data_IF_874821309022
#
_entry.id   IF_874821309022
#
_cell.length_a   1.000
_cell.length_b   1.000
_cell.length_c   1.000
_cell.angle_alpha   90.00
_cell.angle_beta   90.00
_cell.angle_gamma   90.00
#
_symmetry.space_group_name_H-M   'P 1'
#
loop_
_entity.id
_entity.type
_entity.pdbx_description
1 polymer ?
#
# COMPACT_ATOMS: atom_id res chain seq x y z
N UNK A 1 9.29 -9.33 2.25
CA UNK A 1 10.37 -8.79 1.81
C UNK A 1 11.41 -9.53 1.06
N UNK A 2 11.62 -8.96 -0.23
CA UNK A 2 12.72 -9.08 -1.36
C UNK A 2 14.26 -9.05 -1.18
N UNK A 3 14.44 -8.08 -0.27
CA UNK A 3 16.06 -7.68 -0.13
C UNK A 3 16.31 -6.68 -1.17
N UNK A 4 15.62 -6.17 -1.63
CA UNK A 4 15.92 -5.00 -3.13
C UNK A 4 16.08 -3.70 -2.51
N UNK A 5 15.67 -3.09 -1.44
CA UNK A 5 16.07 -1.85 -0.62
C UNK A 5 16.72 -1.92 0.30
N UNK A 6 17.15 -0.85 1.18
CA UNK A 6 17.87 -1.24 2.69
C UNK A 6 16.94 -1.23 3.41
N UNK A 7 17.69 -1.95 4.73
CA UNK A 7 18.83 -2.22 4.75
C UNK A 7 19.20 -4.08 3.71
N UNK A 8 17.95 -4.51 2.94
CA UNK A 8 18.43 -5.31 2.27
C UNK A 8 18.25 -6.62 3.52
N UNK A 9 17.54 -6.78 3.96
CA UNK A 9 17.11 -7.86 4.57
C UNK A 9 16.63 -8.94 4.06
N UNK A 10 16.03 -10.21 4.00
CA UNK A 10 15.62 -11.16 3.34
C UNK A 10 15.75 -12.35 3.67
N UNK A 11 14.86 -13.85 3.61
CA UNK A 11 15.02 -15.23 3.57
C UNK A 11 14.62 -15.81 2.37
N UNK A 12 15.24 -17.09 2.72
CA UNK A 12 15.16 -17.62 1.23
C UNK A 12 13.34 -18.04 1.78
N UNK A 13 13.21 -18.63 0.39
CA UNK A 13 13.44 -18.47 -0.69
C UNK A 13 13.25 -17.20 -1.74
N UNK A 14 12.81 -15.84 -0.84
CA UNK A 14 12.15 -14.55 -1.44
C UNK A 14 13.45 -14.33 -2.03
N UNK A 15 15.39 -14.23 -1.40
CA UNK A 15 16.08 -13.82 -1.67
C UNK A 15 17.45 -14.36 -1.09
N UNK A 16 18.36 -14.01 -1.49
CA UNK A 16 19.75 -14.18 -0.91
C UNK A 16 20.64 -13.29 0.02
N UNK A 17 20.13 -13.42 1.01
CA UNK A 17 20.49 -11.63 1.42
C UNK A 17 21.31 -12.50 3.13
N UNK A 18 22.24 -11.39 3.32
CA UNK A 18 22.79 -11.77 4.37
C UNK A 18 22.43 -11.82 5.79
N UNK A 19 21.61 -10.95 6.55
CA UNK A 19 20.56 -11.50 7.44
C UNK A 19 19.30 -11.13 6.84
N UNK A 20 18.21 -10.94 7.77
CA UNK A 20 16.39 -10.90 7.69
C UNK A 20 16.03 -12.23 7.86
N UNK A 21 14.36 -12.02 8.13
CA UNK A 21 13.30 -12.74 7.86
C UNK A 21 12.01 -12.38 7.49
N UNK A 22 11.98 -12.90 5.99
CA UNK A 22 11.21 -12.13 5.21
C UNK A 22 9.81 -12.05 5.67
N UNK A 23 9.61 -13.45 6.63
CA UNK A 23 7.97 -13.63 7.10
C UNK A 23 7.91 -12.79 7.55
N UNK A 24 8.88 -11.90 8.95
CA UNK A 24 8.46 -11.57 10.16
C UNK A 24 9.07 -9.77 10.18
N UNK A 25 9.96 -9.51 9.44
CA UNK A 25 10.35 -8.76 9.41
C UNK A 25 9.69 -7.25 8.67
N UNK A 26 9.61 -7.52 7.79
CA UNK A 26 7.91 -6.63 7.15
C UNK A 26 7.03 -5.67 8.48
N UNK A 27 6.46 -6.98 9.06
CA UNK A 27 5.48 -6.69 9.70
C UNK A 27 5.86 -6.22 11.33
N UNK A 28 6.99 -6.87 11.58
CA UNK A 28 7.62 -5.50 13.03
C UNK A 28 8.18 -4.47 12.44
N UNK A 29 8.43 -4.19 10.96
CA UNK A 29 9.01 -2.55 10.78
C UNK A 29 7.84 -2.15 10.13
N UNK A 30 6.69 -2.41 9.68
CA UNK A 30 4.89 -1.63 9.80
C UNK A 30 4.89 -1.37 11.13
N UNK A 31 4.86 -1.89 12.29
CA UNK A 31 4.34 -2.02 13.36
C UNK A 31 4.55 -0.80 14.09
N UNK A 32 6.65 -0.69 13.71
CA UNK A 32 7.31 0.43 14.27
C UNK A 32 7.24 1.77 13.64
N UNK A 33 6.46 1.51 12.40
CA UNK A 33 6.40 2.70 11.92
C UNK A 33 5.10 3.44 12.39
N UNK A 34 4.18 2.80 12.47
CA UNK A 34 2.91 2.97 13.03
C UNK A 34 2.89 3.56 13.93
N UNK A 35 3.52 3.15 15.11
CA UNK A 35 3.50 3.47 16.54
C UNK A 35 4.34 4.74 16.26
N UNK A 36 5.28 5.13 15.77
CA UNK A 36 6.24 6.20 15.25
C UNK A 36 5.56 7.44 14.99
N UNK A 37 4.70 7.42 13.83
CA UNK A 37 3.70 8.40 13.15
C UNK A 37 2.82 8.28 14.56
N UNK A 38 2.26 7.61 15.15
CA UNK A 38 0.73 7.93 16.38
C UNK A 38 1.85 8.58 17.46
N UNK A 39 2.69 8.18 17.73
CA UNK A 39 3.61 9.35 18.67
C UNK A 39 3.28 10.83 17.94
N UNK A 40 4.74 10.93 17.25
CA UNK A 40 4.66 11.81 16.27
C UNK A 40 3.59 13.21 16.42
N UNK A 41 2.08 12.13 15.70
CA UNK A 41 0.72 12.80 16.15
C UNK A 41 0.48 13.36 17.16
N UNK A 42 0.65 12.53 17.86
CA UNK A 42 0.48 12.87 19.13
C UNK A 42 1.25 14.23 20.04
N UNK A 43 2.43 14.08 19.61
CA UNK A 43 3.43 15.28 20.30
C UNK A 43 3.07 16.78 19.29
N UNK A 44 3.02 16.47 17.78
CA UNK A 44 2.90 17.19 17.23
C UNK A 44 1.22 18.17 17.70
N UNK A 45 0.37 17.08 17.87
CA UNK A 45 -1.25 17.91 18.47
C UNK A 45 -1.04 18.41 20.04
N UNK A 46 -0.30 18.06 20.78
CA UNK A 46 0.14 18.61 22.07
C UNK A 46 0.41 19.89 21.86
N UNK A 47 1.92 19.63 21.45
CA UNK A 47 2.73 20.59 21.36
C UNK A 47 3.07 22.09 20.69
N UNK A 48 2.79 21.58 19.67
CA UNK A 48 2.44 22.40 18.43
C UNK A 48 1.69 22.95 17.14
N UNK A 49 0.96 22.18 17.30
CA UNK A 49 -0.75 22.80 16.55
C UNK A 49 -1.10 23.65 16.83
N UNK A 50 -1.48 24.17 18.15
CA UNK A 50 -2.36 25.22 18.56
C UNK A 50 -1.65 26.50 18.21
N UNK A 51 -0.17 26.46 18.26
CA UNK A 51 0.31 27.85 17.66
C UNK A 51 1.02 28.02 16.12
N UNK A 52 1.48 26.59 15.77
CA UNK A 52 1.80 26.59 14.12
C UNK A 52 0.46 26.58 13.50
N UNK A 53 -0.94 25.72 13.97
CA UNK A 53 -1.98 26.24 13.03
C UNK A 53 -1.44 25.07 11.66
N UNK A 54 -1.01 24.20 11.69
CA UNK A 54 -0.34 23.35 10.75
C UNK A 54 -1.11 21.68 10.63
N UNK A 55 -1.30 21.01 9.71
CA UNK A 55 -1.41 19.64 9.45
C UNK A 55 -0.65 18.68 9.62
N UNK A 56 -0.62 17.66 10.32
CA UNK A 56 0.00 16.23 10.47
C UNK A 56 -1.02 15.16 9.19
N UNK A 57 0.12 13.74 8.84
CA UNK A 57 -0.95 13.02 8.26
C UNK A 57 0.06 12.17 7.83
N UNK A 58 -0.36 10.66 7.17
CA UNK A 58 0.43 9.87 6.61
C UNK A 58 0.35 9.54 5.31
N UNK A 59 1.63 9.65 4.53
CA UNK A 59 1.02 9.25 2.77
C UNK A 59 1.61 7.39 2.86
N UNK A 60 0.92 6.78 2.05
CA UNK A 60 0.37 5.71 1.82
C UNK A 60 0.75 5.70 -0.24
N UNK A 61 1.42 4.43 -0.20
CA UNK A 61 1.67 4.11 -1.64
C UNK A 61 1.01 3.00 -2.05
N UNK A 62 0.14 3.19 -2.59
CA UNK A 62 -0.97 2.02 -3.14
C UNK A 62 -1.52 1.78 -4.86
N UNK A 63 -1.84 0.42 -5.05
CA UNK A 63 -2.20 0.20 -6.37
C UNK A 63 -3.51 -0.22 -5.46
N UNK A 64 -4.43 0.23 -7.13
CA UNK A 64 -5.53 -0.09 -7.06
C UNK A 64 -5.96 -1.38 -7.64
N UNK A 65 -6.63 -2.46 -7.37
CA UNK A 65 -6.90 -3.66 -7.47
C UNK A 65 -8.40 -4.28 -7.92
N UNK A 66 -8.46 -4.48 -9.78
CA UNK A 66 -9.43 -5.02 -9.67
C UNK A 66 -9.68 -6.73 -9.66
N UNK A 67 -10.71 -7.33 -9.50
CA UNK A 67 -10.59 -8.87 -9.75
C UNK A 67 -9.83 -9.48 -11.02
N UNK A 68 -9.38 -10.18 -11.41
CA UNK A 68 -8.88 -10.82 -12.74
C UNK A 68 -10.32 -11.52 -13.18
N UNK A 69 -11.31 -12.38 -12.39
CA UNK A 69 -12.61 -12.46 -12.96
C UNK A 69 -13.95 -12.00 -11.91
N UNK A 70 -15.14 -12.63 -12.95
CA UNK A 70 -16.25 -12.34 -11.39
C UNK A 70 -16.57 -13.09 -10.25
N UNK A 71 -15.56 -14.14 -10.82
CA UNK A 71 -15.94 -15.36 -9.00
C UNK A 71 -15.15 -14.57 -7.83
N UNK A 72 -16.15 -15.25 -6.81
CA UNK A 72 -16.46 -14.78 -5.94
C UNK A 72 -14.79 -14.55 -4.85
N UNK A 73 -13.78 -15.90 -5.45
CA UNK A 73 -12.30 -16.09 -5.40
C UNK A 73 -11.33 -14.78 -5.54
N UNK A 74 -11.54 -14.54 -7.11
CA UNK A 74 -10.82 -13.16 -7.35
C UNK A 74 -11.34 -11.62 -6.79
N UNK A 75 -12.46 -11.84 -6.15
CA UNK A 75 -13.24 -10.42 -5.21
C UNK A 75 -12.44 -10.40 -4.36
N UNK A 76 -12.53 -11.71 -3.54
CA UNK A 76 -11.81 -11.66 -1.91
C UNK A 76 -10.48 -11.67 -2.58
N UNK A 77 -9.77 -11.87 -3.78
CA UNK A 77 -8.53 -11.35 -3.89
C UNK A 77 -8.16 -10.14 -3.70
N UNK A 78 -8.89 -9.21 -4.73
CA UNK A 78 -8.76 -7.94 -4.65
C UNK A 78 -8.84 -7.34 -3.32
N UNK A 79 -9.88 -7.89 -2.40
CA UNK A 79 -9.41 -7.39 -1.35
C UNK A 79 -8.73 -7.64 -0.50
N UNK A 80 -8.33 -8.58 -0.51
CA UNK A 80 -7.01 -9.07 0.31
C UNK A 80 -6.01 -8.10 0.16
N UNK A 81 -5.63 -8.02 -1.18
CA UNK A 81 -4.50 -7.04 -1.62
C UNK A 81 -4.31 -5.71 -0.87
N UNK A 82 -5.94 -4.80 -1.18
CA UNK A 82 -5.86 -4.08 -0.58
C UNK A 82 -5.74 -4.10 1.03
N UNK A 83 -5.90 -4.78 1.44
CA UNK A 83 -5.50 -5.33 3.29
C UNK A 83 -4.49 -5.25 3.43
N UNK A 84 -3.44 -5.91 2.41
CA UNK A 84 -1.98 -5.59 2.54
C UNK A 84 -1.44 -4.49 2.12
N UNK A 85 -1.97 -3.69 1.60
CA UNK A 85 -1.12 -2.47 1.23
C UNK A 85 -1.57 -1.20 1.85
N UNK A 86 -3.09 -0.76 1.49
CA UNK A 86 -3.22 0.82 2.27
C UNK A 86 -3.96 -0.02 3.68
N UNK A 87 -4.97 -0.59 3.29
CA UNK A 87 -5.65 -0.68 5.07
C UNK A 87 -4.37 -1.44 6.09
N UNK A 88 -3.42 -2.11 5.56
CA UNK A 88 -2.26 -2.38 7.11
C UNK A 88 -2.06 -1.53 8.23
N UNK A 89 -1.88 0.15 7.27
CA UNK A 89 -1.00 0.87 7.63
C UNK A 89 -2.71 1.77 8.42
N UNK A 90 -3.57 1.99 7.46
CA UNK A 90 -4.61 3.24 8.13
C UNK A 90 -5.41 2.23 8.90
N UNK A 91 -5.94 1.08 8.81
CA UNK A 91 -6.72 0.88 9.97
C UNK A 91 -6.66 0.27 11.34
N UNK A 92 -4.79 0.07 11.85
CA UNK A 92 -4.13 0.78 13.26
C UNK A 92 -4.64 2.09 13.38
N UNK A 93 -4.20 3.20 12.33
CA UNK A 93 -4.46 4.73 13.10
C UNK A 93 -5.73 5.13 13.13
N UNK A 94 -6.80 4.49 12.41
CA UNK A 94 -8.11 4.75 12.53
C UNK A 94 -9.22 3.86 13.23
N UNK A 95 -8.58 2.89 13.13
CA UNK A 95 -9.74 1.78 14.08
C UNK A 95 -8.79 1.08 15.37
N UNK A 96 -7.65 1.53 15.24
CA UNK A 96 -6.80 0.59 16.92
C UNK A 96 -6.38 -0.62 16.86
N UNK A 97 -6.61 -1.43 15.18
CA UNK A 97 -6.12 -2.64 15.34
C UNK A 97 -6.21 -2.45 13.99
N UNK A 98 -4.99 -4.15 13.07
CA UNK A 98 -4.68 -4.44 11.91
C UNK A 98 -5.95 -5.23 11.76
N UNK A 99 -6.21 -5.25 9.91
CA UNK A 99 -7.55 -5.42 9.41
C UNK A 99 -7.87 -7.13 9.53
N UNK A 100 -8.62 -7.32 9.73
CA UNK A 100 -9.63 -8.73 10.11
C UNK A 100 -8.35 -9.58 9.48
N UNK A 101 -8.15 -9.28 7.98
CA UNK A 101 -7.33 -11.03 6.77
C UNK A 101 -6.60 -10.54 7.28
N UNK A 102 -5.56 -9.37 7.47
CA UNK A 102 -4.10 -9.69 8.07
C UNK A 102 -3.94 -10.80 9.28
N UNK A 103 -4.69 -10.32 10.17
CA UNK A 103 -4.86 -11.41 11.50
C UNK A 103 -5.33 -12.53 10.95
N UNK A 104 -5.65 -12.92 10.54
CA UNK A 104 -6.60 -14.50 10.04
C UNK A 104 -4.96 -15.22 9.55
N UNK A 105 -4.97 -14.40 8.70
CA UNK A 105 -3.99 -15.46 7.50
C UNK A 105 -2.58 -15.09 8.22
N UNK A 106 -1.80 -13.96 9.01
CA UNK A 106 -0.38 -13.68 9.67
C UNK A 106 -0.60 -14.38 10.95
N UNK A 107 -1.64 -14.19 11.70
CA UNK A 107 -1.41 -14.88 12.78
C UNK A 107 -0.54 -14.32 14.12
N UNK A 108 0.46 -15.23 14.59
CA UNK A 108 1.60 -15.20 15.31
C UNK A 108 2.43 -14.40 14.80
N UNK A 109 2.66 -14.22 13.37
CA UNK A 109 3.97 -13.54 12.66
C UNK A 109 3.40 -11.80 12.69
N UNK A 110 1.92 -11.51 12.66
CA UNK A 110 1.72 -10.26 13.08
C UNK A 110 1.68 -9.68 13.82
N UNK A 111 2.78 -8.67 15.03
CA UNK A 111 2.65 -8.18 15.80
C UNK A 111 1.38 -7.57 16.72
N UNK A 112 0.79 -7.59 17.66
CA UNK A 112 -0.26 -7.07 18.64
C UNK A 112 0.09 -5.81 19.49
N UNK A 113 -1.03 -4.60 19.04
CA UNK A 113 -1.09 -3.67 19.81
C UNK A 113 -1.50 -4.19 21.26
N UNK A 114 -0.59 -3.10 21.87
CA UNK A 114 -0.76 -3.34 23.61
C UNK A 114 -2.30 -2.03 24.11
N UNK A 115 -2.58 -2.59 25.24
CA UNK A 115 -3.73 -1.34 25.59
C UNK A 115 -3.01 -0.16 25.68
N UNK A 116 -1.44 0.54 25.46
CA UNK A 116 -1.19 1.83 26.12
C UNK A 116 -0.84 2.05 24.01
N UNK A 117 -0.63 1.19 23.33
CA UNK A 117 -0.26 1.31 22.10
C UNK A 117 -1.47 1.77 21.37
N UNK A 118 -2.77 0.92 21.61
CA UNK A 118 -4.16 1.36 21.08
C UNK A 118 -4.48 2.60 21.58
N UNK A 119 -4.40 3.25 22.69
CA UNK A 119 -4.87 4.97 23.55
C UNK A 119 -3.85 5.96 22.17
N UNK A 120 -2.48 5.56 22.16
CA UNK A 120 -1.57 6.46 21.32
C UNK A 120 -2.52 6.07 20.09
N UNK A 121 -3.06 5.46 19.45
CA UNK A 121 -3.70 5.40 17.72
C UNK A 121 -4.73 6.55 18.17
N UNK A 122 -5.57 6.47 19.43
CA UNK A 122 -6.93 7.40 19.25
C UNK A 122 -5.89 8.63 18.72
N UNK A 123 -5.58 9.19 18.61
CA UNK A 123 -4.88 10.28 17.89
C UNK A 123 -4.79 10.69 16.31
N UNK A 124 -5.97 10.46 16.00
CA UNK A 124 -5.95 10.36 14.53
C UNK A 124 -4.91 11.63 13.31
N UNK A 125 -4.79 11.03 12.64
CA UNK A 125 -4.06 11.79 11.69
C UNK A 125 -5.09 13.33 10.83
N UNK A 126 -4.65 14.33 10.98
CA UNK A 126 -5.16 15.04 10.09
C UNK A 126 -5.54 14.83 8.68
N UNK A 127 -4.89 14.52 7.72
CA UNK A 127 -5.27 13.60 6.62
C UNK A 127 -4.41 12.49 6.51
N UNK A 128 -4.93 12.16 5.08
CA UNK A 128 -4.08 10.92 4.19
C UNK A 128 -3.74 11.75 3.02
N UNK A 129 -2.20 10.98 2.51
CA UNK A 129 -1.44 11.40 1.48
C UNK A 129 -1.95 10.07 0.74
N UNK A 130 -1.98 9.88 -1.06
CA UNK A 130 -2.15 9.28 -1.68
C UNK A 130 -0.95 9.37 -2.48
N UNK A 131 -0.35 8.00 -2.78
CA UNK A 131 0.48 7.94 -3.74
C UNK A 131 0.08 6.78 -4.64
N UNK A 132 -0.54 6.86 -6.13
CA UNK A 132 -1.13 6.18 -6.58
C UNK A 132 -0.74 6.56 -8.42
N UNK A 133 -0.36 5.07 -8.95
CA UNK A 133 0.64 4.95 -10.05
C UNK A 133 0.17 3.94 -10.92
N UNK A 134 -0.95 3.11 -10.85
CA UNK A 134 -1.05 2.10 -11.64
C UNK A 134 -2.23 1.32 -11.54
N UNK A 135 -3.60 0.80 -11.74
CA UNK A 135 -4.19 -0.40 -11.57
C UNK A 135 -3.72 -1.09 -11.88
N UNK A 136 -4.00 -2.72 -11.30
CA UNK A 136 -3.85 -4.23 -11.49
C UNK A 136 -5.23 -5.10 -11.64
N UNK A 137 -4.80 -6.24 -12.13
CA UNK A 137 -5.68 -7.44 -11.39
C UNK A 137 -5.02 -8.25 -10.24
N UNK A 138 -5.88 -8.79 -9.78
CA UNK A 138 -5.61 -9.67 -8.79
C UNK A 138 -6.03 -11.03 -9.05
N UNK A 139 -5.22 -12.30 -8.75
CA UNK A 139 -5.84 -13.44 -8.62
C UNK A 139 -5.74 -14.06 -7.55
N UNK A 140 -6.75 -14.79 -6.91
CA UNK A 140 -6.50 -15.43 -5.93
C UNK A 140 -5.63 -16.77 -6.35
N UNK A 141 -4.90 -17.22 -4.79
CA UNK A 141 -4.24 -17.53 -5.42
C UNK A 141 -4.01 -19.35 -3.62
N UNK A 142 -5.17 -18.51 -3.36
CA UNK A 142 -5.61 -19.97 -2.22
C UNK A 142 -5.85 -21.14 -2.62
N UNK A 143 -6.89 -20.84 -3.81
CA UNK A 143 -8.08 -21.77 -4.63
C UNK A 143 -7.13 -22.42 -5.60
N UNK A 144 -5.82 -21.45 -6.28
CA UNK A 144 -5.62 -22.16 -7.67
C UNK A 144 -3.68 -21.50 -7.10
N UNK A 145 -2.85 -22.54 -8.02
CA UNK A 145 -1.29 -22.31 -7.38
C UNK A 145 -1.22 -21.12 -8.21
N UNK A 146 -0.43 -20.63 -8.29
CA UNK A 146 0.15 -18.99 -8.55
C UNK A 146 1.82 -18.97 -8.12
N UNK A 147 2.26 -17.91 -8.81
CA UNK A 147 3.76 -17.23 -8.65
C UNK A 147 3.51 -16.49 -7.81
N UNK A 148 3.97 -16.64 -6.54
CA UNK A 148 3.80 -15.52 -5.30
C UNK A 148 5.27 -15.17 -4.99
N UNK A 149 5.83 -14.51 -6.00
CA UNK A 149 7.33 -13.72 -5.57
C UNK A 149 7.39 -12.40 -5.72
N UNK A 150 5.68 -11.98 -6.30
CA UNK A 150 5.64 -10.49 -6.10
C UNK A 150 5.67 -9.96 -4.86
N UNK A 151 5.21 -8.40 -4.74
CA UNK A 151 4.74 -7.82 -3.21
C UNK A 151 3.53 -8.57 -2.64
N UNK A 152 2.46 -8.75 -3.91
CA UNK A 152 0.90 -9.29 -3.62
C UNK A 152 1.06 -10.69 -3.01
N UNK A 153 1.65 -11.32 -3.44
CA UNK A 153 2.34 -12.54 -2.81
C UNK A 153 1.79 -12.47 -1.47
N UNK A 154 2.42 -11.84 -0.80
CA UNK A 154 1.92 -11.59 1.06
C UNK A 154 0.90 -12.27 1.48
N UNK A 155 -0.13 -11.67 0.24
CA UNK A 155 -1.04 -11.67 0.50
C UNK A 155 -2.07 -13.10 0.09
N UNK A 156 -1.32 -13.31 -0.56
CA UNK A 156 -2.13 -15.00 -0.82
C UNK A 156 -2.39 -14.44 -2.80
N UNK A 157 -2.04 -13.45 -3.50
CA UNK A 157 -2.42 -12.76 -4.84
C UNK A 157 -1.81 -12.47 -5.93
N UNK A 158 -1.85 -12.91 -6.74
CA UNK A 158 -0.86 -12.90 -8.19
C UNK A 158 -1.66 -11.66 -8.43
N UNK A 159 -0.30 -10.64 -8.94
CA UNK A 159 -0.80 -9.54 -9.41
C UNK A 159 -0.98 -10.03 -11.36
N UNK A 160 -1.79 -9.41 -11.87
CA UNK A 160 -1.60 -9.46 -12.99
C UNK A 160 -1.97 -8.26 -14.22
N UNK A 161 -1.58 -8.10 -15.17
CA UNK A 161 -1.29 -6.89 -16.17
C UNK A 161 -2.51 -7.06 -16.99
N UNK A 162 -3.15 -8.47 -17.88
CA UNK A 162 -3.98 -8.89 -18.73
C UNK A 162 -4.63 -9.17 -18.25
N UNK A 163 -6.37 -9.06 -18.80
CA UNK A 163 -7.48 -10.21 -18.77
C UNK A 163 -7.89 -10.75 -19.85
N UNK A 164 -7.71 -12.04 -20.30
CA UNK A 164 -7.96 -12.67 -21.69
C UNK A 164 -7.59 -11.87 -22.93
N UNK A 165 -6.05 -11.71 -22.61
CA UNK A 165 -5.12 -11.17 -23.65
C UNK A 165 -5.32 -10.10 -23.97
N UNK A 166 -6.00 -9.14 -22.77
CA UNK A 166 -5.95 -7.65 -23.05
C UNK A 166 -6.09 -6.88 -21.72
N UNK A 167 -4.58 -6.09 -21.49
CA UNK A 167 -4.01 -5.56 -20.89
C UNK A 167 -5.33 -4.33 -20.03
N UNK A 168 -5.04 -4.82 -18.41
CA UNK A 168 -5.82 -3.34 -17.55
C UNK A 168 -5.65 -1.98 -18.40
N UNK A 169 -4.55 -1.43 -18.98
CA UNK A 169 -4.18 -0.18 -19.39
C UNK A 169 -3.38 -0.06 -20.39
N UNK A 170 -2.77 1.24 -20.57
CA UNK A 170 -2.01 1.46 -21.77
C UNK A 170 -0.74 0.78 -20.72
N UNK A 171 0.49 -0.03 -21.22
CA UNK A 171 1.41 -0.18 -20.81
C UNK A 171 2.52 0.58 -20.50
N UNK A 172 3.22 1.26 -19.40
CA UNK A 172 4.53 2.48 -19.42
C UNK A 172 5.68 1.90 -19.38
N UNK A 173 6.40 2.63 -19.83
CA UNK A 173 8.05 2.15 -19.98
C UNK A 173 8.35 1.16 -18.15
N UNK A 174 7.75 1.85 -17.16
CA UNK A 174 7.68 0.44 -16.09
C UNK A 174 7.13 -0.49 -16.50
N UNK A 175 8.08 -1.66 -16.39
CA UNK A 175 7.27 -2.72 -16.54
C UNK A 175 6.62 -3.44 -15.29
N UNK A 176 5.21 -3.70 -15.39
CA UNK A 176 4.21 -3.82 -14.52
C UNK A 176 3.42 -2.63 -14.35
N UNK A 177 3.62 -1.47 -14.74
CA UNK A 177 2.99 -0.72 -14.54
C UNK A 177 2.05 -0.03 -15.46
N UNK A 178 0.82 0.58 -15.59
CA UNK A 178 -0.18 0.58 -16.63
C UNK A 178 -0.49 2.20 -16.02
N UNK A 179 -1.00 3.38 -17.16
CA UNK A 179 -2.26 4.03 -17.51
C UNK A 179 -3.01 3.40 -17.23
N UNK A 180 -3.84 3.64 -15.86
CA UNK A 180 -5.57 3.26 -15.67
C UNK A 180 -5.89 4.46 -14.88
N UNK A 181 -6.26 5.49 -15.52
CA UNK A 181 -7.06 6.85 -15.01
C UNK A 181 -7.79 6.67 -13.89
N UNK A 182 -8.80 5.79 -14.05
CA UNK A 182 -10.11 5.80 -13.70
C UNK A 182 -9.61 5.23 -12.14
N UNK A 183 -8.27 4.35 -11.92
CA UNK A 183 -7.69 4.02 -10.35
C UNK A 183 -7.75 5.00 -9.58
N UNK A 184 -7.49 6.35 -10.47
CA UNK A 184 -7.37 7.40 -9.17
C UNK A 184 -8.60 7.57 -8.60
N UNK A 185 -9.69 7.85 -9.02
CA UNK A 185 -10.98 7.76 -8.55
C UNK A 185 -11.40 7.06 -7.76
N UNK A 186 -11.22 5.35 -7.83
CA UNK A 186 -11.56 4.40 -7.27
C UNK A 186 -10.60 4.32 -5.90
N UNK A 187 -9.47 4.92 -5.97
CA UNK A 187 -8.65 4.82 -4.44
C UNK A 187 -8.66 5.97 -3.78
N UNK A 188 -9.40 7.54 -4.28
CA UNK A 188 -9.73 7.93 -3.28
C UNK A 188 -10.67 8.11 -3.12
N UNK A 189 -12.11 7.61 -3.93
CA UNK A 189 -13.21 7.03 -3.19
C UNK A 189 -13.25 5.52 -1.78
N UNK A 190 -12.19 5.01 -1.99
CA UNK A 190 -12.18 4.14 -1.46
C UNK A 190 -11.57 4.42 0.28
N UNK A 191 -10.39 5.70 -0.03
CA UNK A 191 -9.54 6.22 1.10
C UNK A 191 -10.82 6.69 1.94
N UNK A 192 -11.71 7.88 1.03
CA UNK A 192 -12.20 8.90 1.87
C UNK A 192 -13.52 8.56 2.42
N UNK A 193 -14.25 7.21 1.85
CA UNK A 193 -15.28 6.16 2.36
C UNK A 193 -15.02 5.86 3.68
N UNK A 194 -14.11 5.47 3.56
CA UNK A 194 -13.89 4.19 4.28
C UNK A 194 -13.02 4.91 6.26
N UNK A 195 -12.13 5.45 5.43
CA UNK A 195 -11.46 6.72 6.71
C UNK A 195 -12.27 7.95 7.19
N UNK A 196 -13.45 7.99 7.39
CA UNK A 196 -14.56 9.04 7.96
C UNK A 196 -14.54 10.31 7.04
N UNK A 197 -14.22 9.87 5.98
CA UNK A 197 -14.29 11.73 5.42
C UNK A 197 -13.00 12.28 5.57
N UNK A 198 -11.64 11.85 5.76
CA UNK A 198 -10.42 12.59 6.52
C UNK A 198 -10.07 13.41 4.51
N UNK A 199 -9.40 14.31 5.09
CA UNK A 199 -9.17 15.33 3.93
C UNK A 199 -7.79 14.07 3.17
N UNK A 200 -8.00 13.15 1.74
CA UNK A 200 -7.66 13.07 1.16
C UNK A 200 -6.27 14.39 0.20
N UNK A 201 -5.14 14.27 0.00
CA UNK A 201 -4.06 14.60 -0.97
C UNK A 201 -3.27 14.05 -1.93
N UNK A 202 -3.56 14.06 -3.21
CA UNK A 202 -2.50 12.89 -3.65
C UNK A 202 -1.24 13.65 -3.74
N UNK A 203 -0.51 12.90 -3.51
CA UNK A 203 0.87 13.15 -2.83
C UNK A 203 1.92 13.16 -4.01
N UNK A 204 1.75 11.33 -4.96
CA UNK A 204 2.75 11.49 -5.66
C UNK A 204 1.50 10.97 -6.57
N UNK A 205 1.64 11.39 -8.06
CA UNK A 205 1.25 10.68 -9.28
C UNK A 205 2.03 11.13 -10.16
N UNK A 206 2.05 9.73 -11.53
CA UNK A 206 3.10 10.31 -12.47
C UNK A 206 3.85 8.74 -13.28
N UNK A 207 4.18 9.02 -14.75
CA UNK A 207 5.01 8.20 -15.58
C UNK A 207 5.97 7.97 -15.48
N UNK A 208 6.66 6.98 -15.17
CA UNK A 208 8.22 6.86 -16.26
C UNK A 208 8.28 6.99 -17.45
N UNK A 209 8.97 8.04 -18.05
CA UNK A 209 9.13 7.87 -19.83
C UNK A 209 10.14 6.79 -20.73
N UNK A 210 10.83 5.90 -19.59
CA UNK A 210 12.56 5.53 -19.82
C UNK A 210 13.50 6.39 -20.02
N UNK A 211 15.14 6.08 -20.45
CA UNK A 211 16.04 7.04 -20.75
C UNK A 211 15.55 7.27 -22.09
N UNK A 212 14.86 8.77 -21.98
CA UNK A 212 14.56 9.92 -22.95
C UNK A 212 15.81 10.13 -23.20
N UNK A 213 16.99 9.86 -23.32
CA UNK A 213 18.31 10.76 -23.90
C UNK A 213 17.76 11.35 -25.30
N UNK A 214 16.65 12.56 -24.91
CA UNK A 214 16.80 13.49 -26.26
C UNK A 214 17.36 14.69 -24.91
N UNK A 215 19.02 15.25 -25.67
CA UNK A 215 18.68 17.03 -26.14
C UNK A 215 17.66 17.43 -25.43
N UNK A 216 17.97 17.72 -24.40
CA UNK A 216 17.18 19.43 -23.70
C UNK A 216 15.46 19.43 -24.74
N UNK A 217 14.71 19.62 -24.31
CA UNK A 217 13.27 19.98 -24.11
C UNK A 217 12.49 18.91 -23.46
N UNK A 218 12.24 20.35 -22.17
CA UNK A 218 10.72 19.56 -21.46
C UNK A 218 9.49 20.37 -22.31
N UNK A 219 9.03 19.41 -22.42
CA UNK A 219 7.66 19.23 -23.49
C UNK A 219 6.53 19.58 -22.39
N UNK A 220 6.66 20.97 -22.31
CA UNK A 220 5.27 21.26 -21.70
C UNK A 220 4.22 20.71 -23.06
N UNK A 221 3.46 19.95 -22.52
CA UNK A 221 2.23 19.90 -22.90
C UNK A 221 0.93 21.04 -22.60
N UNK A 222 1.22 21.95 -22.98
CA UNK A 222 0.12 22.92 -23.01
C UNK A 222 -1.27 22.66 -23.83
N UNK A 223 -2.37 23.02 -23.21
CA UNK A 223 -3.73 23.00 -22.61
C UNK A 223 -4.77 21.53 -23.15
#
# INVERSE_FOLDING_TARGET
MLGHYPPKHCSRPFGNCNSGNSHREPYVAAHNMIMSHAAAVDNYKRNYQATQGGSIGIVIAMKWYEPLTNSTEDILAARQALSFEVDWFLDPLFFGDYPREMREMLSSNLPKFTSEEKRLLQNKADFIGVNHYTAIYAKDCVSSPCDLKSYEGNALVQAVGERDGVAIGRPTAFHGYYDVPEGMELIVKYVSQRYENTPVYVTENGEWQGRAIRNSQCVQKNA
#
